data_IF_709644980749
#
_entry.id   IF_709644980749
#
_cell.length_a   1.000
_cell.length_b   1.000
_cell.length_c   1.000
_cell.angle_alpha   90.00
_cell.angle_beta   90.00
_cell.angle_gamma   90.00
#
_symmetry.space_group_name_H-M   'P 1'
#
loop_
_entity.id
_entity.type
_entity.pdbx_description
1 polymer ?
#
# COMPACT_ATOMS: atom_id res chain seq x y z
N UNK A 1 17.70 7.95 3.06
CA UNK A 1 16.85 6.73 3.25
C UNK A 1 16.11 7.00 1.84
N UNK A 2 15.85 5.91 1.21
CA UNK A 2 15.26 6.15 -0.37
C UNK A 2 14.08 6.24 -0.11
N UNK A 3 13.47 7.00 -0.98
CA UNK A 3 11.85 7.15 -1.26
C UNK A 3 11.24 5.76 -1.21
N UNK A 4 11.47 4.99 -1.51
CA UNK A 4 10.97 3.47 -1.52
C UNK A 4 10.73 3.19 -0.17
N UNK A 5 11.94 2.95 0.74
CA UNK A 5 12.30 2.58 2.10
C UNK A 5 11.15 3.71 3.04
N UNK A 6 10.58 4.69 2.73
CA UNK A 6 10.59 6.03 3.25
C UNK A 6 8.50 6.09 2.84
N UNK A 7 8.13 5.35 1.76
CA UNK A 7 6.80 4.65 1.46
C UNK A 7 6.54 3.63 2.12
N UNK A 8 7.33 2.73 2.06
CA UNK A 8 7.58 1.14 3.11
C UNK A 8 6.82 1.84 4.44
N UNK A 9 7.65 2.12 5.20
CA UNK A 9 7.84 2.89 6.75
C UNK A 9 5.89 3.68 6.89
N UNK A 10 6.07 4.79 6.20
CA UNK A 10 4.68 5.41 6.15
C UNK A 10 3.52 4.50 6.18
N UNK A 11 3.86 3.87 5.24
CA UNK A 11 2.29 3.08 4.80
C UNK A 11 2.53 1.75 5.43
N UNK A 12 2.98 1.02 6.19
CA UNK A 12 2.94 0.00 7.05
C UNK A 12 2.55 0.61 8.14
N UNK A 13 2.71 1.59 8.92
CA UNK A 13 2.53 2.30 9.96
C UNK A 13 0.81 2.86 9.73
N UNK A 14 0.43 3.15 8.15
CA UNK A 14 -1.46 2.92 8.34
C UNK A 14 -1.94 2.05 8.41
N UNK A 15 -1.28 1.26 7.65
CA UNK A 15 -1.73 -0.38 7.87
C UNK A 15 -2.17 -0.97 8.64
N UNK A 16 -1.63 0.08 10.35
CA UNK A 16 -1.58 -0.94 11.31
C UNK A 16 -2.56 -0.69 11.86
N UNK A 17 -2.90 0.62 12.31
CA UNK A 17 -4.26 1.36 12.43
C UNK A 17 -5.68 0.74 12.33
N UNK A 18 -6.09 0.72 12.91
CA UNK A 18 -7.99 0.34 13.22
C UNK A 18 -8.69 0.97 12.26
N UNK A 19 -9.23 0.84 11.15
CA UNK A 19 -9.86 1.64 10.18
C UNK A 19 -11.41 1.52 10.68
N UNK A 20 -12.36 2.29 10.43
CA UNK A 20 -13.31 2.22 10.35
C UNK A 20 -14.05 1.15 9.47
N UNK A 21 -15.29 0.58 9.18
CA UNK A 21 -15.41 -0.32 8.21
C UNK A 21 -15.63 0.31 6.87
N UNK A 22 -15.64 -0.88 5.73
CA UNK A 22 -15.26 -0.12 4.80
C UNK A 22 -16.94 0.08 3.61
N UNK A 23 -17.82 -0.65 4.91
CA UNK A 23 -19.23 -0.89 4.31
C UNK A 23 -19.40 0.77 3.73
N UNK A 24 -19.09 1.96 3.72
CA UNK A 24 -19.55 3.23 3.28
C UNK A 24 -18.65 3.35 2.02
N UNK A 25 -17.34 2.89 1.66
CA UNK A 25 -16.72 2.94 0.79
C UNK A 25 -17.27 2.54 -0.88
N UNK A 26 -17.70 0.79 -0.14
CA UNK A 26 -18.53 0.00 -1.20
C UNK A 26 -19.79 1.04 -1.61
N UNK A 27 -20.76 1.43 -0.77
CA UNK A 27 -21.36 2.52 -1.03
C UNK A 27 -21.59 3.33 -2.40
N UNK A 28 -20.41 4.41 -2.02
CA UNK A 28 -19.75 5.23 -2.58
C UNK A 28 -19.57 5.08 -3.88
N UNK A 29 -18.76 3.90 -4.05
CA UNK A 29 -18.43 3.07 -5.70
C UNK A 29 -19.85 2.77 -6.19
N UNK A 30 -20.64 1.84 -5.64
CA UNK A 30 -22.16 1.58 -5.97
C UNK A 30 -22.49 2.58 -6.41
N UNK A 31 -22.37 4.19 -6.07
CA UNK A 31 -23.56 5.16 -6.71
C UNK A 31 -22.52 6.20 -7.36
N UNK A 32 -21.17 6.10 -7.35
CA UNK A 32 -20.53 6.41 -8.27
C UNK A 32 -19.45 5.64 -8.81
N UNK A 33 -19.17 5.20 -10.39
CA UNK A 33 -18.06 4.39 -10.50
C UNK A 33 -16.46 5.49 -10.82
N UNK A 34 -17.09 6.36 -10.67
CA UNK A 34 -15.55 7.31 -10.76
C UNK A 34 -15.03 7.39 -9.44
N UNK A 35 -15.61 7.05 -8.17
CA UNK A 35 -15.11 7.22 -6.68
C UNK A 35 -14.27 7.33 -6.95
N UNK A 36 -13.25 6.04 -6.85
CA UNK A 36 -12.06 6.24 -7.00
C UNK A 36 -11.04 6.76 -8.03
N UNK A 37 -11.43 7.51 -8.64
CA UNK A 37 -10.56 7.65 -9.68
C UNK A 37 -9.45 9.10 -8.98
N UNK A 38 -9.73 10.08 -8.47
CA UNK A 38 -8.32 10.45 -6.93
C UNK A 38 -7.55 9.93 -6.74
N UNK A 39 -8.27 8.59 -5.76
CA UNK A 39 -7.28 7.93 -5.56
C UNK A 39 -6.28 6.88 -6.49
N UNK A 40 -6.88 7.14 -7.88
CA UNK A 40 -5.90 6.15 -8.66
C UNK A 40 -5.11 7.15 -9.41
N UNK A 41 -5.52 8.41 -9.31
CA UNK A 41 -4.43 9.47 -9.78
C UNK A 41 -3.45 9.64 -8.85
N UNK A 42 -3.49 10.36 -7.67
CA UNK A 42 -2.46 9.91 -6.79
C UNK A 42 -1.59 8.54 -6.66
N UNK A 43 -2.03 7.28 -6.69
CA UNK A 43 -1.62 5.98 -6.49
C UNK A 43 -0.42 6.24 -7.89
N UNK A 44 -0.72 6.54 -9.42
CA UNK A 44 -0.13 6.87 -10.07
C UNK A 44 1.08 7.58 -10.41
N UNK A 45 0.66 8.88 -9.38
CA UNK A 45 1.69 10.16 -9.47
C UNK A 45 3.10 9.54 -8.19
N UNK A 46 2.40 8.66 -7.14
CA UNK A 46 3.33 8.32 -6.89
C UNK A 46 4.42 7.16 -6.95
N UNK A 47 3.60 6.45 -7.61
CA UNK A 47 4.27 5.19 -8.68
C UNK A 47 5.24 5.95 -9.58
N UNK A 48 5.00 6.97 -10.66
CA UNK A 48 5.78 7.38 -11.55
C UNK A 48 6.79 7.69 -10.24
N UNK A 49 6.63 8.56 -9.78
CA UNK A 49 7.91 9.30 -8.63
C UNK A 49 8.81 7.93 -8.33
N UNK A 50 8.37 7.04 -7.60
CA UNK A 50 9.03 6.33 -7.34
C UNK A 50 9.91 5.55 -8.34
N UNK A 51 9.32 5.42 -9.82
CA UNK A 51 10.28 5.00 -10.73
C UNK A 51 11.41 5.99 -11.30
N UNK A 52 11.11 6.99 -10.75
CA UNK A 52 11.88 8.23 -11.13
C UNK A 52 13.19 8.31 -9.99
N UNK A 53 13.42 7.44 -9.47
CA UNK A 53 14.04 7.62 -8.26
C UNK A 53 14.92 5.89 -7.64
N UNK A 54 14.69 4.97 -8.77
CA UNK A 54 15.12 3.94 -8.53
C UNK A 54 15.65 3.56 -9.81
N UNK A 55 16.51 2.54 -10.06
CA UNK A 55 17.30 1.80 -10.78
C UNK A 55 17.00 0.26 -10.79
N UNK A 56 16.36 -0.31 -9.85
CA UNK A 56 15.54 -1.47 -9.67
C UNK A 56 14.20 -1.45 -9.86
N UNK A 57 13.67 -1.79 -11.14
CA UNK A 57 12.06 -1.42 -11.11
C UNK A 57 11.36 -2.73 -10.47
N UNK A 58 12.09 -3.72 -10.44
CA UNK A 58 11.45 -5.03 -10.22
C UNK A 58 11.01 -4.97 -8.58
N UNK A 59 12.05 -4.78 -7.71
CA UNK A 59 12.02 -3.89 -6.53
C UNK A 59 11.30 -3.26 -5.84
N UNK A 60 11.35 -2.15 -6.80
CA UNK A 60 9.98 -1.52 -6.60
C UNK A 60 8.55 -1.47 -6.57
N UNK A 61 8.30 -2.86 -7.58
CA UNK A 61 7.80 -3.23 -7.81
C UNK A 61 6.69 -4.18 -7.12
N UNK A 62 7.71 -5.01 -5.99
CA UNK A 62 7.14 -5.79 -4.79
C UNK A 62 7.20 -4.93 -3.89
N UNK A 63 7.78 -4.28 -3.93
CA UNK A 63 7.08 -3.34 -2.57
C UNK A 63 5.98 -2.62 -2.66
N UNK A 64 5.74 -1.94 -3.56
CA UNK A 64 4.60 -1.42 -3.97
C UNK A 64 3.32 -1.96 -3.63
N UNK A 65 3.15 -3.36 -4.37
CA UNK A 65 2.23 -4.28 -4.26
C UNK A 65 2.27 -4.93 -3.44
N UNK A 66 3.03 -5.62 -2.69
CA UNK A 66 3.09 -5.74 -1.28
C UNK A 66 2.63 -4.95 -0.37
N UNK A 67 2.70 -3.58 -0.31
CA UNK A 67 2.00 -2.32 0.38
C UNK A 67 0.58 -2.63 -0.22
N UNK A 68 0.36 -2.34 -1.54
CA UNK A 68 -1.02 -2.38 -1.82
C UNK A 68 -2.23 -3.29 -1.34
N UNK A 69 -1.43 -4.45 -1.15
CA UNK A 69 -2.00 -6.20 -1.03
C UNK A 69 -2.64 -5.77 0.27
N UNK A 70 -1.35 -5.59 1.80
CA UNK A 70 -1.80 -4.88 2.99
C UNK A 70 -3.12 -4.01 3.14
N UNK A 71 -3.27 -2.72 2.54
CA UNK A 71 -4.01 -2.12 2.56
C UNK A 71 -5.59 -2.56 1.77
N UNK A 72 -5.64 -3.51 0.48
CA UNK A 72 -6.67 -4.04 0.38
C UNK A 72 -7.37 -5.05 1.04
N UNK A 73 -6.55 -5.86 1.86
CA UNK A 73 -6.57 -6.76 2.75
C UNK A 73 -7.62 -6.00 4.37
N UNK A 74 -7.39 -5.09 4.34
CA UNK A 74 -7.46 -4.28 5.50
C UNK A 74 -9.15 -3.74 5.35
N UNK A 75 -9.09 -2.69 3.73
CA UNK A 75 -10.49 -2.58 3.08
C UNK A 75 -11.17 -3.85 2.93
N UNK A 76 -10.72 -5.23 2.96
CA UNK A 76 -11.99 -5.92 2.61
C UNK A 76 -12.19 -6.74 3.54
N UNK A 77 -11.59 -6.34 5.32
CA UNK A 77 -11.49 -7.36 6.06
C UNK A 77 -11.17 -8.45 5.94
N UNK A 78 -10.39 -8.96 5.25
CA UNK A 78 -9.22 -9.89 5.23
C UNK A 78 -8.21 -10.13 5.36
N UNK A 79 -7.60 -9.41 6.40
CA UNK A 79 -6.46 -9.41 7.23
C UNK A 79 -6.54 -10.99 7.64
N UNK A 80 -5.21 -11.54 7.30
CA UNK A 80 -5.17 -13.10 7.27
C UNK A 80 -3.59 -13.02 7.99
N UNK A 81 -2.28 -11.93 8.41
CA UNK A 81 -1.17 -12.11 8.36
C UNK A 81 -1.44 -11.52 10.20
N UNK A 82 -0.77 -12.40 10.66
CA UNK A 82 -0.14 -12.31 12.68
C UNK A 82 0.44 -11.39 12.41
N UNK A 83 0.61 -10.75 13.01
CA UNK A 83 1.62 -9.62 14.07
C UNK A 83 3.09 -9.57 13.48
N UNK A 84 3.45 -10.85 13.69
CA UNK A 84 4.94 -11.55 13.56
C UNK A 84 5.03 -11.55 11.90
N UNK A 85 3.79 -12.43 11.00
CA UNK A 85 4.02 -11.83 9.84
C UNK A 85 3.79 -11.22 9.37
N UNK A 86 3.40 -9.96 9.58
CA UNK A 86 3.21 -8.48 8.93
C UNK A 86 4.44 -7.98 9.37
N UNK A 87 5.08 -8.05 10.65
CA UNK A 87 6.37 -7.23 10.93
C UNK A 87 7.62 -8.22 9.66
N UNK A 88 7.39 -8.98 9.75
CA UNK A 88 8.55 -10.00 8.76
C UNK A 88 8.21 -9.52 7.76
N UNK A 89 7.26 -9.34 7.01
CA UNK A 89 6.99 -8.63 5.49
C UNK A 89 7.29 -7.56 5.35
N UNK A 90 7.18 -6.60 6.26
CA UNK A 90 7.57 -4.57 6.42
C UNK A 90 9.38 -4.96 6.42
N UNK A 91 10.01 -5.74 7.19
CA UNK A 91 11.45 -6.21 7.36
C UNK A 91 11.79 -6.68 5.88
N UNK A 92 11.03 -7.32 5.61
CA UNK A 92 11.71 -8.18 3.94
C UNK A 92 11.45 -7.05 3.41
N UNK A 93 10.81 -6.43 3.21
CA UNK A 93 10.48 -5.15 2.08
C UNK A 93 11.36 -4.13 2.12
N UNK A 94 11.88 -3.87 3.30
CA UNK A 94 12.84 -2.76 3.97
C UNK A 94 14.35 -3.13 3.39
N UNK A 95 14.30 -4.47 3.61
CA UNK A 95 15.59 -5.27 2.99
C UNK A 95 15.52 -5.23 1.46
N UNK A 96 14.61 -5.08 0.82
CA UNK A 96 14.49 -5.31 -1.23
C UNK A 96 14.97 -3.95 -1.22
N UNK A 97 14.06 -3.35 -0.31
CA UNK A 97 14.61 -1.72 -1.08
C UNK A 97 15.83 -0.81 -1.18
N UNK A 98 16.43 -1.77 -0.31
CA UNK A 98 18.23 -1.25 0.19
C UNK A 98 18.36 -0.36 1.12
#
# INVERSE_FOLDING_TARGET
ESALAAYIQLSADDCEKPKPSASWMFSAIAEDPDFLAPIKAFKRQLLERLKGETDDLGSLLICFLAIEGLRSMNLFDSDVLSAEEHKLLVSSLLKIAG
#
